data_IF_216254897472
#
_entry.id   IF_216254897472
#
_cell.length_a   1.000
_cell.length_b   1.000
_cell.length_c   1.000
_cell.angle_alpha   90.00
_cell.angle_beta   90.00
_cell.angle_gamma   90.00
#
_symmetry.space_group_name_H-M   'P 1'
#
loop_
_entity.id
_entity.type
_entity.pdbx_description
1 polymer ?
#
# COMPACT_ATOMS: atom_id res chain seq x y z
N UNK A 1 24.81 -15.17 4.74
CA UNK A 1 24.96 -14.61 3.13
C UNK A 1 25.63 -13.06 3.04
N UNK A 2 26.72 -13.10 2.71
CA UNK A 2 27.64 -11.73 2.40
C UNK A 2 26.87 -10.67 1.58
N UNK A 3 26.55 -9.46 2.40
CA UNK A 3 26.30 -8.45 0.93
C UNK A 3 27.28 -8.19 0.36
N UNK A 4 27.15 -7.75 -0.88
CA UNK A 4 28.44 -7.44 -1.82
C UNK A 4 28.12 -6.17 -2.18
N UNK A 5 26.85 -6.11 -3.01
CA UNK A 5 26.22 -4.78 -3.67
C UNK A 5 25.12 -4.77 -3.18
N UNK A 6 24.79 -3.45 -2.78
CA UNK A 6 22.98 -2.43 -2.80
C UNK A 6 23.17 -1.63 -3.91
N UNK A 7 22.10 -1.96 -4.85
CA UNK A 7 22.10 -1.31 -5.69
C UNK A 7 20.57 -0.53 -6.07
N UNK A 8 20.70 1.07 -6.52
CA UNK A 8 19.24 1.95 -6.14
C UNK A 8 19.20 2.05 -7.56
N UNK A 9 17.89 2.21 -8.12
CA UNK A 9 17.68 3.05 -9.09
C UNK A 9 16.15 3.85 -9.18
N UNK A 10 15.93 4.76 -9.95
CA UNK A 10 14.88 5.63 -9.39
C UNK A 10 14.30 5.65 -10.96
N UNK A 11 12.21 5.80 -11.34
CA UNK A 11 12.39 5.29 -12.52
C UNK A 11 11.10 6.19 -12.52
N UNK A 12 10.68 7.15 -13.42
CA UNK A 12 9.66 8.30 -13.55
C UNK A 12 8.38 7.52 -14.76
N UNK A 13 7.29 6.73 -13.83
CA UNK A 13 6.54 6.35 -14.28
C UNK A 13 5.67 6.88 -14.75
N UNK A 14 4.97 7.67 -16.39
CA UNK A 14 3.75 7.92 -16.77
C UNK A 14 2.73 7.11 -16.49
N UNK A 15 1.53 7.41 -16.01
CA UNK A 15 0.29 6.46 -15.52
C UNK A 15 -0.30 6.80 -16.98
N UNK A 16 -1.02 5.79 -17.32
CA UNK A 16 -1.79 5.24 -18.45
C UNK A 16 -3.15 6.87 -18.78
N UNK A 17 -3.74 6.95 -17.55
CA UNK A 17 -4.50 7.92 -16.99
C UNK A 17 -4.30 8.98 -15.99
N UNK A 18 -4.26 10.46 -16.78
CA UNK A 18 -4.50 11.18 -15.29
C UNK A 18 -5.47 10.40 -14.42
N UNK A 19 -5.28 10.89 -12.98
CA UNK A 19 -5.84 10.46 -12.15
C UNK A 19 -6.10 11.36 -10.98
N UNK A 20 -6.87 11.65 -10.03
CA UNK A 20 -7.11 12.53 -9.01
C UNK A 20 -7.85 12.63 -7.51
N UNK A 21 -7.26 12.83 -6.67
CA UNK A 21 -8.08 13.23 -5.54
C UNK A 21 -8.06 14.27 -4.72
N UNK A 22 -8.16 14.34 -3.28
CA UNK A 22 -8.40 15.25 -2.65
C UNK A 22 -7.55 16.10 -2.28
N UNK A 23 -6.38 15.13 -2.14
CA UNK A 23 -5.13 16.26 -1.74
C UNK A 23 -4.07 16.11 -2.39
N UNK A 24 -3.73 14.22 -3.55
CA UNK A 24 -2.79 15.14 -4.14
C UNK A 24 -3.31 15.87 -5.41
N UNK A 25 -4.27 16.09 -6.15
CA UNK A 25 -4.48 16.74 -7.33
C UNK A 25 -4.65 16.06 -8.34
N UNK A 26 -4.10 16.35 -10.09
CA UNK A 26 -3.93 15.89 -11.01
C UNK A 26 -2.50 15.04 -10.67
N UNK A 27 -2.22 13.73 -10.87
CA UNK A 27 -1.06 12.92 -11.12
C UNK A 27 -1.32 11.90 -12.23
N UNK A 28 -0.38 12.50 -13.04
CA UNK A 28 0.37 11.92 -14.06
C UNK A 28 1.45 11.02 -14.26
N UNK A 29 2.52 10.93 -13.02
CA UNK A 29 3.43 10.06 -13.27
C UNK A 29 3.32 9.33 -11.74
N UNK A 30 3.98 8.05 -11.52
CA UNK A 30 4.67 7.83 -10.29
C UNK A 30 5.84 7.59 -10.36
N UNK A 31 7.06 7.73 -9.32
CA UNK A 31 7.99 7.33 -8.81
C UNK A 31 8.31 6.10 -8.48
N UNK A 32 8.94 5.00 -9.20
CA UNK A 32 9.23 3.91 -8.84
C UNK A 32 10.82 3.89 -7.88
N UNK A 33 11.38 3.82 -6.96
CA UNK A 33 12.83 3.47 -6.68
C UNK A 33 12.62 1.91 -6.11
N UNK A 34 13.66 1.74 -7.09
CA UNK A 34 14.17 -0.20 -7.18
C UNK A 34 15.56 -0.19 -6.16
N UNK A 35 15.72 -1.51 -5.50
CA UNK A 35 16.95 -1.98 -4.48
C UNK A 35 16.89 -3.29 -5.21
N UNK A 36 18.41 -3.85 -5.58
CA UNK A 36 18.67 -4.81 -5.47
C UNK A 36 19.91 -4.91 -4.66
N UNK A 37 19.88 -6.36 -3.93
CA UNK A 37 20.97 -6.90 -3.14
C UNK A 37 21.56 -8.00 -3.71
N UNK A 38 22.93 -7.72 -4.20
CA UNK A 38 23.86 -9.09 -4.42
C UNK A 38 24.71 -9.64 -3.14
N UNK A 39 24.75 -11.01 -3.23
CA UNK A 39 25.45 -11.44 -1.82
C UNK A 39 26.60 -12.16 -2.72
N UNK A 40 28.09 -12.45 -2.15
CA UNK A 40 29.28 -13.29 -2.21
C UNK A 40 28.95 -14.54 -2.90
N UNK A 41 27.51 -14.79 -2.81
CA UNK A 41 27.23 -16.79 -3.78
C UNK A 41 26.62 -16.39 -4.58
N UNK A 42 26.15 -15.30 -5.06
CA UNK A 42 25.20 -14.98 -6.22
C UNK A 42 23.71 -15.02 -6.11
N UNK A 43 23.82 -15.17 -5.21
CA UNK A 43 21.85 -14.74 -4.21
C UNK A 43 21.92 -13.18 -4.31
N UNK A 44 20.62 -13.22 -5.17
CA UNK A 44 20.24 -12.09 -5.49
C UNK A 44 18.43 -11.25 -4.90
N UNK A 45 18.73 -10.45 -4.53
CA UNK A 45 16.86 -10.16 -4.22
C UNK A 45 16.56 -8.32 -4.66
N UNK A 46 15.28 -8.28 -4.87
CA UNK A 46 14.52 -7.23 -5.16
C UNK A 46 13.89 -6.43 -4.39
N UNK A 47 13.35 -4.92 -3.96
CA UNK A 47 12.45 -4.86 -3.26
C UNK A 47 12.53 -3.37 -3.68
N UNK A 48 11.60 -2.65 -3.37
CA UNK A 48 10.87 -1.31 -3.76
C UNK A 48 10.19 -0.59 -3.07
N UNK A 49 10.23 0.29 -3.55
CA UNK A 49 9.28 1.65 -3.02
C UNK A 49 8.62 2.67 -3.84
N UNK A 50 7.50 3.43 -3.86
CA UNK A 50 7.01 4.04 -4.93
C UNK A 50 6.50 5.58 -4.06
N UNK A 51 6.81 6.40 -4.76
CA UNK A 51 6.33 8.01 -4.72
C UNK A 51 5.24 8.33 -5.91
N UNK A 52 3.74 9.13 -5.30
CA UNK A 52 2.87 9.68 -5.51
C UNK A 52 3.52 10.79 -6.61
N UNK A 53 3.04 10.81 -8.19
CA UNK A 53 3.50 12.10 -8.44
C UNK A 53 5.39 11.95 -8.23
N UNK A 54 5.85 11.75 -8.20
CA UNK A 54 7.43 11.54 -8.39
C UNK A 54 8.20 12.43 -7.22
N UNK A 55 7.13 12.73 -6.50
CA UNK A 55 7.75 13.22 -4.75
C UNK A 55 8.57 12.64 -4.22
N UNK A 56 9.72 13.05 -4.54
CA UNK A 56 10.74 12.33 -2.99
C UNK A 56 11.75 11.26 -3.56
N UNK A 57 11.24 10.84 -4.91
CA UNK A 57 12.29 9.71 -5.53
C UNK A 57 13.48 9.62 -5.17
N UNK A 58 14.30 11.05 -5.92
CA UNK A 58 15.95 11.08 -5.91
C UNK A 58 16.15 11.49 -4.52
N UNK A 59 15.48 11.70 -3.31
CA UNK A 59 15.64 11.80 -2.15
C UNK A 59 16.09 10.15 -1.76
N UNK A 60 14.84 9.67 -1.75
CA UNK A 60 15.17 8.17 -1.51
C UNK A 60 16.20 7.62 -2.09
N UNK A 61 16.24 7.20 -3.30
CA UNK A 61 17.40 7.34 -3.92
C UNK A 61 18.65 7.28 -3.06
N UNK A 62 18.98 8.68 -3.12
CA UNK A 62 20.27 9.17 -2.19
C UNK A 62 20.46 8.65 -1.40
N UNK A 63 19.41 8.49 -0.22
CA UNK A 63 19.11 7.99 0.70
C UNK A 63 19.67 6.50 0.92
N UNK A 64 19.08 5.77 0.21
CA UNK A 64 19.91 4.27 -0.12
C UNK A 64 20.92 4.10 -0.20
N UNK A 65 22.03 5.25 -1.79
CA UNK A 65 23.12 4.88 -2.11
C UNK A 65 23.95 5.70 -0.96
N UNK A 66 23.77 6.74 -0.03
CA UNK A 66 25.01 7.17 0.52
C UNK A 66 25.17 6.58 2.19
N UNK A 67 23.35 6.40 2.54
CA UNK A 67 24.00 5.80 3.88
C UNK A 67 22.93 4.19 4.16
N UNK A 68 22.26 4.19 3.37
CA UNK A 68 22.23 2.74 3.73
C UNK A 68 22.84 1.54 3.11
N UNK A 69 23.40 1.90 1.90
CA UNK A 69 24.05 0.74 0.89
C UNK A 69 25.13 0.74 1.63
N UNK A 70 26.38 1.85 2.08
CA UNK A 70 27.31 1.67 2.99
C UNK A 70 26.81 0.86 4.35
N UNK A 71 26.16 1.35 5.09
CA UNK A 71 25.75 0.77 6.33
C UNK A 71 25.45 -0.89 6.17
N UNK A 72 25.47 -1.61 4.85
CA UNK A 72 24.60 -2.91 4.79
C UNK A 72 25.39 -3.72 3.87
N UNK A 73 26.62 -3.04 3.18
CA UNK A 73 27.54 -4.29 2.69
C UNK A 73 28.78 -4.54 3.96
N UNK A 74 29.07 -6.11 3.31
CA UNK A 74 29.48 -6.82 4.14
C UNK A 74 29.07 -7.54 5.74
N UNK A 75 27.65 -7.29 5.65
CA UNK A 75 26.82 -8.05 6.14
C UNK A 75 26.28 -8.80 5.81
N UNK A 76 25.61 -9.83 6.94
CA UNK A 76 24.60 -11.26 6.65
C UNK A 76 23.33 -10.79 6.25
N UNK A 77 22.96 -10.78 5.00
CA UNK A 77 21.60 -10.72 4.62
C UNK A 77 20.62 -11.37 5.05
N UNK A 78 20.80 -12.61 5.62
CA UNK A 78 19.55 -13.19 6.81
C UNK A 78 19.27 -13.02 8.05
N UNK A 79 19.97 -11.82 8.15
CA UNK A 79 19.82 -11.63 9.81
C UNK A 79 18.94 -9.89 9.03
N UNK A 80 17.50 -10.02 9.09
CA UNK A 80 16.71 -9.11 7.76
C UNK A 80 16.07 -8.37 9.25
N UNK A 81 15.74 -8.42 10.46
CA UNK A 81 15.36 -7.73 11.20
C UNK A 81 15.95 -7.29 12.51
N UNK A 82 17.06 -7.81 12.54
CA UNK A 82 18.66 -7.15 12.87
C UNK A 82 19.10 -5.80 12.00
N UNK A 83 18.63 -6.38 10.58
CA UNK A 83 19.65 -5.08 9.42
C UNK A 83 18.48 -4.25 9.45
N UNK A 84 17.39 -4.33 9.76
CA UNK A 84 15.80 -3.34 9.78
C UNK A 84 16.56 -2.61 11.18
N UNK A 85 16.70 -3.23 12.37
CA UNK A 85 16.75 -1.98 13.13
C UNK A 85 17.70 -1.33 13.45
N UNK A 86 19.01 -2.23 12.53
CA UNK A 86 20.63 -0.77 12.50
C UNK A 86 20.31 0.33 11.35
N UNK A 87 19.03 -0.34 10.35
CA UNK A 87 18.84 0.93 9.38
C UNK A 87 18.22 1.87 9.97
N UNK A 88 16.81 1.67 11.04
CA UNK A 88 16.33 2.47 12.14
C UNK A 88 17.03 3.20 12.97
N UNK A 89 18.13 2.89 13.64
CA UNK A 89 18.81 3.26 14.18
C UNK A 89 19.78 4.18 14.17
N UNK A 90 20.06 3.95 12.98
CA UNK A 90 21.33 4.92 11.73
C UNK A 90 20.52 5.94 11.85
N UNK A 91 19.37 5.78 11.28
CA UNK A 91 18.42 7.22 10.37
C UNK A 91 17.63 8.00 11.72
N UNK A 92 17.58 7.28 12.68
CA UNK A 92 16.63 7.89 13.87
C UNK A 92 16.52 9.11 14.34
N UNK A 93 17.64 10.18 13.79
CA UNK A 93 17.41 11.19 14.52
C UNK A 93 17.25 11.85 13.43
N UNK A 94 17.77 11.81 11.97
CA UNK A 94 17.03 12.75 11.16
C UNK A 94 15.92 12.31 10.05
N UNK A 95 15.20 11.46 10.86
CA UNK A 95 14.01 11.32 10.60
C UNK A 95 13.46 9.46 10.40
N UNK A 96 11.99 9.31 11.21
CA UNK A 96 11.78 7.80 11.26
C UNK A 96 10.93 7.55 10.59
N UNK A 97 10.34 8.09 10.14
CA UNK A 97 9.25 7.93 9.08
C UNK A 97 9.69 8.53 7.59
N UNK A 98 8.41 8.99 6.61
CA UNK A 98 8.87 9.48 5.42
C UNK A 98 9.40 9.02 4.57
N UNK A 99 10.37 9.87 3.94
CA UNK A 99 11.81 9.09 3.17
C UNK A 99 12.92 8.25 3.84
N UNK A 100 13.19 8.28 5.26
CA UNK A 100 13.73 7.54 5.75
C UNK A 100 12.66 6.01 5.72
N UNK A 101 11.25 5.28 6.30
CA UNK A 101 11.19 4.82 5.56
C UNK A 101 10.67 4.62 4.14
N UNK A 102 10.43 4.78 3.63
CA UNK A 102 10.63 4.75 2.15
C UNK A 102 11.89 4.18 1.83
N UNK A 103 12.77 4.65 1.97
CA UNK A 103 13.97 3.85 1.61
C UNK A 103 14.74 2.33 2.53
N UNK A 104 14.17 2.51 3.59
CA UNK A 104 14.22 1.35 4.76
C UNK A 104 12.83 0.15 4.34
N UNK A 105 12.20 0.60 3.83
CA UNK A 105 10.88 -0.77 2.77
C UNK A 105 11.57 -1.02 1.97
N UNK A 106 12.10 -0.75 0.57
CA UNK A 106 12.88 -0.86 -0.39
C UNK A 106 14.31 -2.25 -0.09
N UNK A 107 15.15 -1.27 0.82
CA UNK A 107 16.15 -2.31 1.28
C UNK A 107 15.20 -3.99 2.21
N UNK A 108 14.16 -3.93 3.17
CA UNK A 108 13.90 -4.75 3.61
C UNK A 108 12.84 -5.74 3.09
N UNK A 109 12.78 -5.53 1.97
CA UNK A 109 11.67 -5.93 0.89
C UNK A 109 12.37 -7.01 -0.09
N UNK A 110 13.59 -6.07 -0.26
CA UNK A 110 14.80 -6.98 -0.83
C UNK A 110 15.38 -7.97 0.24
N UNK A 111 15.51 -7.74 1.16
CA UNK A 111 15.74 -8.86 2.10
C UNK A 111 15.36 -10.09 2.49
N UNK A 112 13.74 -9.86 2.52
CA UNK A 112 12.52 -10.71 2.81
C UNK A 112 12.42 -11.53 1.26
N UNK A 113 12.46 -11.01 0.17
CA UNK A 113 12.91 -11.47 -0.93
C UNK A 113 14.02 -12.15 -0.90
N UNK A 114 15.31 -12.02 -1.00
CA UNK A 114 15.98 -12.83 -1.07
C UNK A 114 16.05 -14.11 -0.06
N UNK A 115 15.63 -13.91 1.46
CA UNK A 115 15.64 -15.28 2.31
C UNK A 115 14.90 -16.01 1.64
N UNK A 116 13.54 -15.94 0.96
CA UNK A 116 12.51 -17.09 0.18
C UNK A 116 12.87 -17.48 -0.82
N UNK A 117 14.14 -16.72 -1.57
CA UNK A 117 14.59 -17.28 -2.80
C UNK A 117 14.99 -18.11 -2.06
N UNK A 118 16.72 -17.97 -1.49
CA UNK A 118 17.40 -18.91 -0.94
C UNK A 118 16.47 -20.03 -0.32
N UNK A 119 15.89 -19.88 0.32
CA UNK A 119 14.95 -21.42 0.89
C UNK A 119 14.04 -21.75 -0.39
N UNK A 120 14.08 -21.40 -1.23
CA UNK A 120 13.03 -21.95 -2.75
C UNK A 120 11.40 -21.77 -2.70
N UNK A 121 11.03 -21.39 -1.87
CA UNK A 121 9.82 -21.04 -1.55
C UNK A 121 9.37 -19.72 -1.96
N UNK A 122 8.05 -19.74 -2.40
CA UNK A 122 7.63 -18.13 -2.60
C UNK A 122 7.30 -17.51 -1.28
N UNK A 123 6.96 -15.92 -1.46
CA UNK A 123 7.49 -15.41 0.20
C UNK A 123 6.06 -15.68 0.85
N UNK A 124 4.69 -15.51 0.41
CA UNK A 124 3.42 -15.99 1.37
C UNK A 124 3.97 -17.66 1.67
N UNK A 125 4.63 -18.72 1.34
CA UNK A 125 4.81 -19.52 1.80
C UNK A 125 5.83 -19.64 2.66
N UNK A 126 6.90 -18.94 2.59
CA UNK A 126 7.74 -18.62 3.18
C UNK A 126 7.31 -18.04 4.59
N UNK A 127 7.16 -16.93 4.59
CA UNK A 127 5.95 -16.37 6.04
C UNK A 127 4.91 -17.32 6.70
N UNK A 128 4.94 -18.46 6.59
CA UNK A 128 3.51 -19.06 7.00
C UNK A 128 2.28 -19.50 6.39
N UNK A 129 2.29 -19.14 5.24
CA UNK A 129 0.82 -19.10 4.49
C UNK A 129 0.09 -20.43 3.70
N UNK A 130 -0.83 -20.78 4.24
CA UNK A 130 -1.06 -22.39 3.78
C UNK A 130 -2.31 -21.79 1.97
N UNK A 131 -3.05 -20.98 2.23
CA UNK A 131 -3.96 -20.64 1.06
C UNK A 131 -3.23 -19.48 0.23
N UNK A 132 -2.94 -19.19 -1.27
CA UNK A 132 -2.82 -18.30 -1.40
C UNK A 132 -3.92 -17.31 -2.17
N UNK A 133 -5.10 -17.31 -1.73
CA UNK A 133 -6.26 -16.60 -2.01
C UNK A 133 -6.64 -15.91 -0.83
N UNK A 134 -6.67 -14.62 -1.24
CA UNK A 134 -7.27 -13.30 -0.55
C UNK A 134 -7.80 -12.53 -1.22
N UNK A 135 -9.13 -11.89 -0.52
CA UNK A 135 -9.85 -11.01 -1.52
C UNK A 135 -9.28 -10.21 -1.57
N UNK A 136 -9.86 -9.22 -2.44
CA UNK A 136 -9.46 -8.36 -3.23
C UNK A 136 -10.57 -6.93 -3.63
N UNK A 137 -10.33 -5.62 -3.65
CA UNK A 137 -10.80 -4.93 -4.22
C UNK A 137 -10.33 -3.72 -5.04
N UNK A 138 -11.08 -3.43 -6.01
CA UNK A 138 -10.58 -1.79 -6.87
C UNK A 138 -10.63 -1.07 -6.64
N UNK A 139 -9.62 -0.42 -6.09
CA UNK A 139 -9.31 0.80 -5.60
C UNK A 139 -9.45 2.22 -7.17
N UNK A 140 -10.61 2.58 -7.01
CA UNK A 140 -10.93 3.87 -7.91
C UNK A 140 -10.33 5.05 -7.52
N UNK A 141 -9.31 5.77 -8.10
CA UNK A 141 -9.10 7.12 -8.06
C UNK A 141 -9.59 8.16 -9.09
N UNK A 142 -10.81 8.05 -8.58
CA UNK A 142 -12.41 9.23 -9.68
C UNK A 142 -13.13 10.13 -9.28
N UNK A 143 -12.49 10.80 -8.62
CA UNK A 143 -12.68 11.90 -7.68
C UNK A 143 -13.70 13.01 -8.60
N UNK A 144 -12.74 13.53 -10.16
CA UNK A 144 -12.97 14.19 -10.70
C UNK A 144 -14.20 13.48 -12.07
N UNK A 145 -14.84 12.24 -11.65
CA UNK A 145 -15.53 11.22 -12.68
C UNK A 145 -16.81 11.98 -12.54
N UNK A 146 -17.34 12.23 -13.70
CA UNK A 146 -18.91 12.43 -13.80
C UNK A 146 -19.19 10.96 -13.26
N UNK A 147 -20.56 11.42 -13.20
CA UNK A 147 -21.29 9.70 -13.03
C UNK A 147 -21.66 8.72 -14.13
N UNK A 148 -21.24 9.07 -15.31
CA UNK A 148 -21.01 8.14 -16.22
C UNK A 148 -20.27 7.76 -16.24
N UNK A 149 -18.56 8.09 -16.22
CA UNK A 149 -17.67 7.78 -16.40
C UNK A 149 -17.70 7.18 -14.80
N UNK A 150 -18.16 7.14 -14.07
CA UNK A 150 -18.10 6.00 -12.55
C UNK A 150 -18.37 5.18 -13.24
N UNK A 151 -19.71 5.06 -13.49
CA UNK A 151 -20.73 3.72 -13.79
C UNK A 151 -19.73 3.24 -14.89
N UNK A 152 -18.94 3.75 -15.78
CA UNK A 152 -18.24 2.74 -16.83
C UNK A 152 -17.20 2.25 -15.82
N UNK A 153 -16.22 2.83 -15.18
CA UNK A 153 -15.20 2.35 -14.61
C UNK A 153 -15.94 1.46 -13.75
N UNK A 154 -16.53 1.48 -13.05
CA UNK A 154 -17.55 0.47 -11.58
C UNK A 154 -18.19 -1.16 -12.56
N UNK A 155 -18.29 -0.54 -13.98
CA UNK A 155 -18.75 -2.13 -14.64
C UNK A 155 -17.50 -2.57 -15.09
N UNK A 156 -16.26 -1.95 -15.48
CA UNK A 156 -15.28 -2.39 -15.89
C UNK A 156 -14.45 -3.31 -14.35
N UNK A 157 -14.94 -2.60 -13.94
CA UNK A 157 -13.96 -3.66 -12.15
C UNK A 157 -15.13 -4.54 -12.31
N UNK A 158 -16.15 -4.68 -12.32
CA UNK A 158 -17.37 -5.96 -12.20
C UNK A 158 -16.84 -6.90 -13.11
N UNK A 159 -16.71 -6.58 -14.43
CA UNK A 159 -16.37 -7.25 -15.54
C UNK A 159 -14.63 -7.73 -15.63
N UNK A 160 -13.67 -7.61 -14.55
CA UNK A 160 -12.50 -7.81 -14.45
C UNK A 160 -13.01 -8.71 -13.22
N UNK A 161 -14.12 -8.73 -12.71
CA UNK A 161 -14.27 -10.27 -11.42
C UNK A 161 -14.27 -9.34 -10.15
N UNK A 162 -14.20 -8.22 -10.02
CA UNK A 162 -13.92 -7.64 -8.84
C UNK A 162 -15.47 -7.93 -8.28
N UNK A 163 -15.11 -7.87 -6.46
CA UNK A 163 -16.44 -7.88 -5.90
C UNK A 163 -16.92 -6.94 -4.77
N UNK A 164 -15.60 -6.29 -4.49
CA UNK A 164 -15.50 -5.34 -3.89
C UNK A 164 -14.78 -4.21 -4.33
N UNK A 165 -15.60 -2.90 -4.25
CA UNK A 165 -14.83 -1.36 -5.12
C UNK A 165 -14.68 -0.50 -3.91
N UNK A 166 -13.47 0.71 -4.04
CA UNK A 166 -13.54 1.70 -3.39
C UNK A 166 -13.83 2.50 -4.19
N UNK A 167 -14.55 4.14 -3.70
CA UNK A 167 -14.74 5.58 -4.64
C UNK A 167 -13.89 6.33 -4.17
N UNK A 168 -13.62 7.69 -4.52
CA UNK A 168 -13.15 8.94 -4.35
C UNK A 168 -14.13 9.56 -4.02
N UNK A 169 -14.17 10.11 -2.33
CA UNK A 169 -15.08 10.99 -1.61
C UNK A 169 -14.71 12.37 -1.33
N UNK A 170 -14.74 13.57 -0.59
CA UNK A 170 -14.60 14.70 -0.36
C UNK A 170 -14.53 15.44 -1.49
N UNK A 171 -15.29 16.06 -2.16
CA UNK A 171 -15.69 17.33 -3.18
C UNK A 171 -16.46 18.18 -2.17
N UNK A 172 -16.43 19.39 -3.25
CA UNK A 172 -16.40 20.74 -2.16
C UNK A 172 -18.23 20.73 -1.50
N UNK A 173 -19.06 20.17 -2.44
CA UNK A 173 -20.67 19.76 -1.89
C UNK A 173 -20.60 18.24 -1.24
N UNK A 174 -20.65 18.31 -0.08
CA UNK A 174 -21.09 16.98 0.52
C UNK A 174 -22.52 16.32 -0.44
N UNK A 175 -23.08 16.69 -0.84
CA UNK A 175 -24.55 16.57 -1.46
C UNK A 175 -24.32 16.31 -2.93
N UNK A 176 -23.24 16.50 -3.22
CA UNK A 176 -22.63 15.45 -4.82
C UNK A 176 -21.88 14.20 -4.32
N UNK A 177 -20.58 14.30 -3.28
CA UNK A 177 -20.38 12.64 -2.45
C UNK A 177 -21.71 12.04 -2.52
N UNK A 178 -22.55 12.40 -1.80
CA UNK A 178 -23.80 11.53 -1.64
C UNK A 178 -24.72 11.03 -2.62
N UNK A 179 -24.51 11.87 -3.61
CA UNK A 179 -24.99 11.49 -4.71
C UNK A 179 -24.33 10.52 -5.41
N UNK A 180 -22.97 10.63 -5.53
CA UNK A 180 -22.14 9.40 -5.93
C UNK A 180 -22.17 8.09 -5.33
N UNK A 181 -22.38 8.32 -4.48
CA UNK A 181 -22.47 7.61 -3.64
C UNK A 181 -23.61 6.41 -3.46
N UNK A 182 -25.11 6.84 -3.49
CA UNK A 182 -25.80 6.44 -3.67
C UNK A 182 -26.13 5.89 -5.36
N UNK A 183 -25.49 6.39 -6.33
CA UNK A 183 -25.41 5.82 -7.58
C UNK A 183 -24.87 4.68 -7.73
N UNK A 184 -23.48 4.71 -7.27
CA UNK A 184 -22.55 3.51 -7.03
C UNK A 184 -23.26 2.56 -6.44
N UNK A 185 -23.83 2.66 -5.31
CA UNK A 185 -24.83 1.16 -4.16
C UNK A 185 -25.80 1.00 -5.27
N UNK A 186 -26.51 2.20 -5.77
CA UNK A 186 -27.55 1.49 -7.04
C UNK A 186 -26.76 0.57 -7.92
N UNK A 187 -25.77 0.47 -8.30
CA UNK A 187 -25.16 -0.19 -9.57
C UNK A 187 -24.79 -1.39 -9.37
N UNK A 188 -24.31 -1.36 -8.09
CA UNK A 188 -23.76 -2.29 -7.40
C UNK A 188 -24.99 -3.55 -6.59
N UNK A 189 -25.70 -2.90 -6.13
CA UNK A 189 -26.82 -3.75 -5.28
C UNK A 189 -26.26 -4.02 -4.01
N UNK A 190 -26.47 -4.63 -3.16
CA UNK A 190 -26.39 -4.94 -1.88
C UNK A 190 -25.11 -6.26 -1.28
N UNK A 191 -25.35 -6.40 -2.24
CA UNK A 191 -24.05 -7.42 -2.49
C UNK A 191 -22.84 -7.48 -2.66
N UNK A 192 -22.63 -6.49 -3.53
CA UNK A 192 -21.11 -6.07 -3.86
C UNK A 192 -20.37 -5.00 -2.46
N UNK A 193 -19.02 -5.14 -1.64
CA UNK A 193 -18.65 -4.54 -1.28
C UNK A 193 -18.58 -3.12 -1.56
N UNK A 194 -18.99 -2.05 -0.65
CA UNK A 194 -18.64 -0.69 -1.49
C UNK A 194 -18.18 0.43 -0.17
N UNK A 195 -16.75 0.71 -0.44
CA UNK A 195 -15.71 1.67 0.48
C UNK A 195 -15.52 2.71 -0.76
N UNK A 196 -15.50 3.96 0.74
CA UNK A 196 -15.28 5.20 -0.18
C UNK A 196 -13.95 5.95 0.65
N UNK A 197 -13.35 6.73 0.05
CA UNK A 197 -12.36 7.47 0.49
C UNK A 197 -12.11 8.94 0.24
N UNK A 198 -11.90 9.40 1.33
CA UNK A 198 -11.63 11.15 1.59
C UNK A 198 -10.41 11.74 1.34
N UNK A 199 -9.31 10.80 1.00
CA UNK A 199 -8.27 11.11 1.78
C UNK A 199 -7.30 12.50 2.17
N UNK A 200 -7.85 12.05 3.62
CA UNK A 200 -7.16 13.33 4.32
C UNK A 200 -8.58 14.96 4.76
N UNK A 201 -9.68 14.73 3.38
CA UNK A 201 -10.58 16.17 2.70
C UNK A 201 -10.93 16.49 4.23
N UNK A 202 -11.70 16.15 5.19
CA UNK A 202 -11.86 16.92 6.04
C UNK A 202 -11.60 17.11 8.02
N UNK A 203 -11.78 18.17 8.41
CA UNK A 203 -12.31 18.55 9.81
C UNK A 203 -12.35 17.18 10.37
N UNK A 204 -12.64 16.94 11.90
CA UNK A 204 -13.28 15.84 12.54
C UNK A 204 -14.76 15.97 12.21
N UNK A 205 -15.30 17.28 12.44
CA UNK A 205 -16.86 17.44 12.28
C UNK A 205 -17.40 17.05 11.41
N UNK A 206 -16.75 18.09 10.52
CA UNK A 206 -17.42 17.67 8.77
C UNK A 206 -16.99 16.02 8.51
N UNK A 207 -16.07 15.58 8.92
CA UNK A 207 -15.86 13.73 8.46
C UNK A 207 -17.32 13.04 9.48
N UNK A 208 -17.49 13.85 10.68
CA UNK A 208 -18.84 13.52 11.42
C UNK A 208 -20.24 13.10 10.97
N UNK A 209 -19.88 14.98 10.26
CA UNK A 209 -21.61 14.95 9.43
C UNK A 209 -21.37 13.81 7.86
N UNK A 210 -20.36 13.60 7.26
CA UNK A 210 -20.31 13.41 5.95
C UNK A 210 -20.62 11.52 6.51
N UNK A 211 -20.11 11.03 7.56
CA UNK A 211 -20.08 9.56 7.54
C UNK A 211 -21.27 9.65 8.16
N UNK A 212 -22.08 10.53 8.64
CA UNK A 212 -23.60 10.10 9.15
C UNK A 212 -24.33 10.45 7.70
N UNK A 213 -24.04 11.20 7.01
CA UNK A 213 -24.84 11.24 5.52
C UNK A 213 -24.54 9.81 4.75
N UNK A 214 -23.52 9.41 4.59
CA UNK A 214 -23.31 8.01 3.71
C UNK A 214 -23.67 7.15 4.56
N UNK A 215 -23.82 6.57 5.55
CA UNK A 215 -24.06 5.78 6.45
C UNK A 215 -25.39 4.96 5.61
N UNK A 216 -26.10 5.42 5.18
CA UNK A 216 -27.53 4.82 4.62
C UNK A 216 -27.12 4.10 3.46
N UNK A 217 -25.67 3.88 2.96
CA UNK A 217 -25.56 3.56 1.74
C UNK A 217 -24.60 1.97 2.16
N UNK A 218 -24.61 2.10 3.18
CA UNK A 218 -23.77 0.73 4.08
C UNK A 218 -22.32 -0.01 3.27
N UNK A 219 -22.28 1.60 3.79
CA UNK A 219 -20.11 0.99 3.47
C UNK A 219 -19.30 0.61 4.21
N UNK A 220 -18.63 -0.97 3.31
CA UNK A 220 -17.47 -1.54 4.62
C UNK A 220 -16.82 -0.56 5.36
N UNK A 221 -15.90 0.66 4.65
CA UNK A 221 -15.39 1.69 5.70
C UNK A 221 -15.25 3.11 5.07
N UNK A 222 -15.19 3.68 5.29
CA UNK A 222 -14.80 5.24 5.40
C UNK A 222 -13.29 5.52 5.89
N UNK A 223 -12.81 5.37 4.61
CA UNK A 223 -11.09 5.67 4.81
C UNK A 223 -10.59 7.39 5.12
N UNK A 224 -9.49 7.01 5.86
CA UNK A 224 -8.71 8.20 5.85
C UNK A 224 -9.71 9.61 5.66
N UNK A 225 -11.18 9.95 6.67
CA UNK A 225 -11.46 10.87 6.58
C UNK A 225 -10.97 12.29 7.09
N UNK A 226 -9.57 12.03 7.70
CA UNK A 226 -9.32 13.69 8.65
C UNK A 226 -7.45 12.61 8.55
N UNK A 227 -6.58 13.83 8.74
CA UNK A 227 -5.60 13.85 8.90
C UNK A 227 -4.85 12.70 9.89
N UNK A 228 -4.07 11.94 9.63
CA UNK A 228 -3.57 10.76 10.16
C UNK A 228 -3.19 10.94 11.57
N UNK A 229 -2.24 12.17 11.64
CA UNK A 229 -1.46 12.30 13.08
C UNK A 229 -2.52 12.67 14.07
N UNK A 230 -4.22 12.71 13.84
CA UNK A 230 -5.45 13.22 14.63
C UNK A 230 -5.67 11.89 15.35
N UNK A 231 -5.47 11.36 15.93
CA UNK A 231 -5.30 9.73 16.51
C UNK A 231 -7.30 10.34 17.33
N UNK A 232 -6.54 11.52 18.10
CA UNK A 232 -8.39 11.49 18.94
C UNK A 232 -9.42 12.10 18.07
N UNK A 233 -9.12 12.42 16.89
CA UNK A 233 -10.03 12.87 16.07
C UNK A 233 -10.77 11.43 14.98
N UNK A 234 -9.66 10.54 14.59
CA UNK A 234 -10.34 9.34 14.36
C UNK A 234 -11.04 8.44 15.38
N UNK A 235 -11.05 8.50 16.49
CA UNK A 235 -11.11 7.67 17.73
C UNK A 235 -12.61 8.66 18.16
N UNK A 236 -12.85 9.88 17.54
CA UNK A 236 -14.12 10.50 17.64
C UNK A 236 -15.13 10.44 16.47
N UNK A 237 -14.42 10.02 14.94
CA UNK A 237 -15.41 9.88 14.25
C UNK A 237 -15.56 8.47 14.47
N UNK A 238 -15.08 7.71 14.38
CA UNK A 238 -15.09 6.27 14.68
C UNK A 238 -16.66 6.29 15.53
N UNK A 239 -16.65 6.32 16.70
CA UNK A 239 -17.41 6.67 17.60
C UNK A 239 -18.95 7.34 17.09
N UNK A 240 -18.61 8.15 16.78
CA UNK A 240 -19.76 9.40 16.34
C UNK A 240 -21.05 9.52 15.06
N UNK A 241 -19.60 8.69 13.67
CA UNK A 241 -20.28 8.78 12.24
C UNK A 241 -21.10 7.61 12.02
N UNK A 242 -20.59 6.69 12.67
CA UNK A 242 -21.68 5.26 12.49
C UNK A 242 -21.00 4.14 11.36
N UNK A 243 -19.77 4.57 10.76
CA UNK A 243 -19.14 3.95 9.48
C UNK A 243 -17.94 3.51 10.32
N UNK A 244 -17.58 2.45 10.23
CA UNK A 244 -16.46 1.50 10.45
C UNK A 244 -15.20 2.38 9.37
N UNK A 245 -14.31 2.65 10.01
CA UNK A 245 -13.18 3.63 9.82
C UNK A 245 -11.53 2.69 9.27
N UNK A 246 -11.08 2.82 7.80
CA UNK A 246 -9.96 2.52 7.40
C UNK A 246 -9.08 4.03 7.06
N UNK A 247 -7.47 3.05 7.37
CA UNK A 247 -6.31 4.35 7.31
C UNK A 247 -5.37 3.92 8.20
N UNK A 248 -4.26 3.96 6.84
CA UNK A 248 -3.04 3.67 7.11
C UNK A 248 -2.23 3.93 6.32
N UNK A 249 -2.03 4.25 4.98
CA UNK A 249 -1.76 4.85 3.85
C UNK A 249 -0.47 5.79 4.36
N UNK A 250 -0.67 6.58 4.93
CA UNK A 250 0.18 7.76 5.66
C UNK A 250 0.54 7.81 6.51
N UNK A 251 0.53 6.37 7.25
CA UNK A 251 1.01 5.93 8.55
C UNK A 251 2.53 5.54 8.42
N UNK A 252 3.75 5.95 8.81
CA UNK A 252 5.10 5.20 8.40
C UNK A 252 5.75 4.59 9.87
N UNK A 253 5.17 4.59 10.60
CA UNK A 253 5.82 3.50 11.97
C UNK A 253 4.62 2.70 12.31
N UNK A 254 5.38 1.48 13.34
CA UNK A 254 4.46 0.31 13.76
C UNK A 254 3.81 1.47 14.97
N UNK A 255 4.87 2.83 15.42
CA UNK A 255 4.20 3.19 16.80
C UNK A 255 2.76 3.93 16.55
N UNK A 256 2.79 4.84 15.30
CA UNK A 256 1.66 5.56 14.69
C UNK A 256 0.27 4.51 14.70
N UNK A 257 0.38 3.40 13.74
CA UNK A 257 -0.63 2.24 14.11
C UNK A 257 -0.83 1.60 15.23
N UNK A 258 0.28 1.61 15.98
CA UNK A 258 -0.40 1.07 17.64
C UNK A 258 -1.19 2.30 18.73
N UNK A 259 -0.84 3.60 18.40
CA UNK A 259 -1.59 4.74 19.00
C UNK A 259 -3.32 4.89 18.24
N UNK A 260 -2.91 4.97 17.13
CA UNK A 260 -4.43 4.79 16.12
C UNK A 260 -5.04 3.77 16.81
N UNK A 261 -4.58 2.49 16.86
CA UNK A 261 -5.71 1.07 16.88
C UNK A 261 -5.38 1.00 18.73
N UNK A 262 -5.06 1.34 19.46
CA UNK A 262 -5.36 1.41 21.04
C UNK A 262 -6.75 2.77 21.28
N UNK A 263 -6.79 3.79 20.58
CA UNK A 263 -7.38 4.89 20.84
C UNK A 263 -8.91 4.37 20.36
N UNK A 264 -8.90 3.46 19.06
CA UNK A 264 -9.83 3.13 18.64
C UNK A 264 -10.17 3.63 17.59
N UNK A 265 -9.31 4.32 17.05
CA UNK A 265 -9.79 5.04 15.79
C UNK A 265 -9.75 4.42 14.52
N UNK A 266 -9.64 3.36 14.22
CA UNK A 266 -9.59 2.47 13.14
C UNK A 266 -10.13 1.11 13.46
N UNK A 267 -10.67 1.01 12.55
CA UNK A 267 -11.49 -0.54 12.29
C UNK A 267 -10.47 -1.61 11.25
N UNK A 268 -10.24 -0.99 9.95
CA UNK A 268 -9.17 -1.42 9.09
C UNK A 268 -8.09 -1.12 8.89
N UNK A 269 -7.37 -1.23 9.88
CA UNK A 269 -6.13 -0.92 9.69
C UNK A 269 -5.05 -1.40 7.93
N UNK A 270 -5.02 -0.28 7.57
CA UNK A 270 -4.01 -0.27 6.03
C UNK A 270 -2.62 0.11 5.46
N UNK A 271 -1.29 -1.05 6.29
CA UNK A 271 -0.43 -0.35 6.25
C UNK A 271 -0.09 -0.91 4.87
N UNK A 272 0.86 -0.01 4.64
CA UNK A 272 1.51 -0.05 2.61
C UNK A 272 2.71 -0.48 3.43
N UNK A 273 3.29 -1.76 2.87
CA UNK A 273 4.57 -2.24 3.18
C UNK A 273 5.55 -1.02 2.37
N UNK A 274 5.41 -0.79 1.06
CA UNK A 274 6.31 -0.06 0.25
C UNK A 274 6.71 1.45 1.54
N UNK A 275 6.05 1.96 2.00
CA UNK A 275 5.85 2.98 3.05
C UNK A 275 6.82 2.89 4.29
N UNK A 276 5.75 2.21 4.83
CA UNK A 276 6.04 1.80 6.46
C UNK A 276 7.32 1.18 6.90
N UNK A 277 8.13 1.31 6.03
CA UNK A 277 9.70 0.55 6.54
C UNK A 277 9.92 -0.91 6.11
N UNK A 278 8.83 -1.32 5.28
CA UNK A 278 8.74 -2.92 4.79
C UNK A 278 7.95 -3.74 5.33
N UNK A 279 7.84 -4.90 5.12
CA UNK A 279 7.92 -6.30 5.33
C UNK A 279 7.77 -6.91 6.79
N UNK A 280 8.99 -6.16 7.70
CA UNK A 280 9.04 -6.70 8.96
C UNK A 280 7.92 -5.62 10.09
N UNK A 281 7.94 -4.47 9.80
CA UNK A 281 7.04 -3.55 10.32
C UNK A 281 6.11 -3.69 9.96
N UNK A 282 5.81 -4.29 8.87
CA UNK A 282 3.92 -4.54 8.18
C UNK A 282 3.83 -5.83 9.37
N UNK A 283 4.70 -6.69 8.80
CA UNK A 283 4.01 -8.08 9.74
C UNK A 283 3.68 -7.45 11.58
N UNK A 284 4.77 -6.73 12.08
CA UNK A 284 4.55 -6.22 13.57
C UNK A 284 3.19 -5.48 13.47
N UNK A 285 2.51 -4.34 12.66
CA UNK A 285 1.12 -3.78 12.79
C UNK A 285 -0.21 -5.39 12.19
N UNK A 286 0.35 -5.96 11.47
CA UNK A 286 -0.41 -7.31 11.77
C UNK A 286 -1.03 -7.90 12.98
N UNK A 287 0.43 -8.17 13.43
CA UNK A 287 -0.07 -8.78 14.87
C UNK A 287 -0.78 -7.46 16.05
N UNK A 288 -0.33 -6.72 15.68
CA UNK A 288 -0.70 -5.68 16.74
C UNK A 288 -2.64 -4.91 17.12
N UNK A 289 -3.00 -5.47 15.37
CA UNK A 289 -4.55 -5.49 14.63
C UNK A 289 -5.37 -6.80 15.38
N UNK A 290 -4.16 -8.08 14.95
CA UNK A 290 -4.52 -8.88 15.17
C UNK A 290 -5.40 -9.31 16.72
N UNK A 291 -4.09 -8.75 17.84
CA UNK A 291 -4.13 -8.46 19.22
C UNK A 291 -5.80 -7.55 20.25
N UNK A 292 -6.13 -6.53 19.15
CA UNK A 292 -7.16 -6.07 19.52
C UNK A 292 -8.44 -6.57 18.63
N UNK A 293 -8.53 -7.96 17.93
CA UNK A 293 -9.25 -8.67 16.81
C UNK A 293 -9.66 -7.71 15.37
N UNK A 294 -8.88 -7.06 14.84
CA UNK A 294 -9.35 -6.03 14.20
C UNK A 294 -8.65 -6.97 13.18
N UNK A 295 -9.35 -6.95 11.46
CA UNK A 295 -8.81 -7.33 10.19
C UNK A 295 -7.61 -6.37 10.18
N UNK A 296 -6.36 -6.96 9.17
CA UNK A 296 -5.48 -5.71 8.46
C UNK A 296 -6.06 -5.65 7.09
N UNK A 297 -6.06 -5.09 6.33
CA UNK A 297 -6.38 -4.69 4.78
C UNK A 297 -5.31 -3.98 4.29
N UNK A 298 -4.32 -3.40 3.20
CA UNK A 298 -3.14 -2.88 2.15
C UNK A 298 -4.07 -1.65 1.53
N UNK A 299 -2.93 -1.09 1.53
CA UNK A 299 -2.92 0.09 0.32
C UNK A 299 -1.77 -0.01 -0.38
N UNK A 300 -1.86 0.68 -1.71
CA UNK A 300 -0.71 -0.06 -2.38
C UNK A 300 0.26 -1.03 -2.83
N UNK A 301 0.81 -1.72 -3.65
CA UNK A 301 1.76 -2.30 -3.91
C UNK A 301 1.37 -3.77 -4.15
N UNK A 302 0.22 -3.94 -4.71
CA UNK A 302 -0.88 -5.20 -4.23
C UNK A 302 -0.02 -6.33 -4.78
N UNK A 303 0.58 -6.33 -6.30
CA UNK A 303 1.86 -7.43 -6.61
C UNK A 303 2.62 -8.44 -4.89
N UNK A 304 2.71 -7.61 -3.86
CA UNK A 304 3.73 -7.70 -3.36
C UNK A 304 2.80 -7.94 -2.03
N UNK A 305 2.05 -7.37 -1.47
CA UNK A 305 1.08 -7.49 -0.40
C UNK A 305 0.38 -8.37 -0.27
N UNK A 306 -0.04 -9.01 -1.66
CA UNK A 306 -0.50 -10.03 -2.02
C UNK A 306 -0.46 -11.37 -0.86
N UNK A 307 1.00 -11.42 -1.23
CA UNK A 307 2.10 -12.51 -0.11
C UNK A 307 1.66 -12.26 1.19
N UNK A 308 1.52 -10.97 2.08
CA UNK A 308 1.75 -10.63 3.14
C UNK A 308 0.18 -11.05 3.85
N UNK A 309 -0.62 -10.68 2.71
CA UNK A 309 -1.80 -11.14 3.36
C UNK A 309 -2.74 -12.51 3.34
N UNK A 310 -1.82 -13.15 2.45
CA UNK A 310 -1.84 -15.09 2.56
C UNK A 310 -1.42 -15.85 3.39
N UNK A 311 -0.68 -15.02 3.98
CA UNK A 311 0.29 -15.22 5.49
C UNK A 311 -0.39 -14.99 6.66
N UNK A 312 -1.20 -14.33 6.96
CA UNK A 312 -1.77 -12.91 7.82
C UNK A 312 -3.39 -13.96 8.24
N UNK A 313 -3.23 -14.41 9.73
CA UNK A 313 -4.79 -14.79 9.69
C UNK A 313 -5.68 -14.00 10.18
N UNK A 314 -5.11 -12.91 10.28
CA UNK A 314 -6.80 -11.49 10.35
C UNK A 314 -6.61 -10.98 8.94
N UNK A 315 -6.06 -11.47 7.71
CA UNK A 315 -6.10 -10.83 6.53
C UNK A 315 -7.84 -10.28 6.47
N UNK A 316 -7.80 -9.07 5.64
CA UNK A 316 -9.25 -8.56 5.02
C UNK A 316 -9.11 -8.20 3.50
N UNK A 317 -9.05 -7.21 2.82
CA UNK A 317 -8.91 -7.05 1.79
C UNK A 317 -7.19 -6.86 1.13
N UNK A 318 -7.32 -6.57 -0.13
CA UNK A 318 -5.70 -6.42 -1.24
C UNK A 318 -6.49 -5.52 -1.73
N UNK A 319 -6.22 -4.54 -1.73
CA UNK A 319 -6.07 -2.93 -2.56
C UNK A 319 -5.46 -3.31 -3.85
N UNK A 320 -6.30 -3.21 -5.07
CA UNK A 320 -5.79 -2.99 -6.44
C UNK A 320 -6.14 -1.68 -7.19
N UNK A 321 -4.66 -1.19 -7.62
CA UNK A 321 -5.66 -0.04 -8.04
C UNK A 321 -4.28 0.51 -9.46
N UNK A 322 -4.38 1.83 -10.05
CA UNK A 322 -4.28 2.15 -11.31
C UNK A 322 -2.65 2.43 -11.11
N UNK A 323 -2.09 2.33 -10.22
CA UNK A 323 -0.26 2.69 -9.69
C UNK A 323 0.24 1.08 -10.14
N UNK A 324 -0.40 0.17 -10.48
CA UNK A 324 0.74 -1.25 -10.16
C UNK A 324 1.58 -1.19 -11.34
N UNK A 325 2.72 -2.27 -11.57
CA UNK A 325 3.62 -2.29 -12.36
C UNK A 325 3.53 -3.54 -13.44
N UNK A 326 1.98 -3.63 -13.53
CA UNK A 326 1.59 -5.09 -14.47
C UNK A 326 1.98 -4.69 -15.44
N UNK A 327 2.32 -3.52 -16.30
CA UNK A 327 2.55 -3.28 -17.80
C UNK A 327 4.41 -3.32 -17.76
N UNK A 328 5.28 -3.53 -16.64
CA UNK A 328 6.04 -4.20 -16.79
C UNK A 328 6.60 -5.01 -16.23
N UNK A 329 5.46 -5.91 -16.20
CA UNK A 329 5.47 -7.36 -15.61
C UNK A 329 4.79 -8.52 -16.13
N UNK A 330 5.84 -9.46 -16.66
CA UNK A 330 5.34 -10.33 -17.75
C UNK A 330 4.30 -10.97 -17.25
N UNK A 331 4.11 -11.81 -15.88
CA UNK A 331 2.81 -11.87 -15.61
C UNK A 331 2.33 -11.24 -14.12
N UNK A 332 1.56 -10.21 -14.53
CA UNK A 332 0.47 -9.55 -13.32
C UNK A 332 -0.25 -10.53 -12.16
N UNK A 333 -0.61 -9.63 -11.65
CA UNK A 333 -1.48 -10.25 -10.68
C UNK A 333 -2.88 -10.85 -11.20
N UNK A 334 -3.79 -11.49 -10.84
CA UNK A 334 -5.24 -12.20 -12.07
C UNK A 334 -6.02 -12.29 -10.22
N UNK A 335 -6.98 -11.77 -10.84
CA UNK A 335 -8.46 -11.38 -9.89
C UNK A 335 -9.22 -12.17 -10.48
N UNK A 336 -9.79 -13.02 -9.51
CA UNK A 336 -10.98 -14.08 -10.49
C UNK A 336 -11.83 -14.16 -9.46
N UNK A 337 -13.60 -13.61 -9.53
CA UNK A 337 -14.54 -13.56 -8.32
C UNK A 337 -14.35 -13.10 -6.79
N UNK A 338 -13.77 -12.39 -7.62
CA UNK A 338 -13.11 -11.50 -5.85
C UNK A 338 -12.04 -11.47 -5.51
N UNK A 339 -11.13 -12.31 -5.52
CA UNK A 339 -9.83 -12.90 -5.48
C UNK A 339 -9.13 -12.56 -6.12
N UNK A 340 -7.64 -12.17 -5.21
CA UNK A 340 -6.15 -12.13 -5.90
C UNK A 340 -5.58 -13.62 -5.40
N UNK A 341 -5.10 -13.78 -6.13
CA UNK A 341 -4.10 -15.02 -6.04
C UNK A 341 -2.35 -15.07 -6.02
N UNK A 342 -1.93 -15.34 -4.61
CA UNK A 342 -0.47 -14.92 -4.59
C UNK A 342 0.69 -16.00 -5.19
N UNK A 343 1.51 -15.31 -6.26
CA UNK A 343 2.10 -16.65 -7.03
C UNK A 343 2.95 -16.80 -6.07
N UNK A 344 2.89 -18.64 -6.87
CA UNK A 344 4.01 -19.87 -6.69
C UNK A 344 5.26 -19.35 -7.19
N UNK A 345 5.82 -18.30 -7.50
CA UNK A 345 7.07 -17.70 -7.77
C UNK A 345 8.11 -17.69 -6.40
N UNK A 346 9.02 -18.35 -6.66
CA UNK A 346 10.27 -18.57 -5.70
C UNK A 346 10.58 -16.82 -5.47
N UNK A 347 10.47 -16.60 -4.21
CA UNK A 347 10.52 -15.04 -3.72
C UNK A 347 9.40 -14.13 -3.64
N UNK A 348 9.20 -12.84 -3.96
CA UNK A 348 7.71 -12.42 -3.74
C UNK A 348 7.44 -12.33 -5.72
N UNK A 349 8.16 -12.98 -6.24
CA UNK A 349 7.70 -13.15 -7.75
C UNK A 349 7.35 -11.68 -8.27
N UNK A 350 7.85 -10.96 -7.67
CA UNK A 350 7.24 -9.88 -8.82
C UNK A 350 8.66 -9.47 -9.55
N UNK A 351 8.66 -9.88 -10.88
CA UNK A 351 9.73 -9.69 -11.86
C UNK A 351 9.44 -8.30 -12.86
N UNK A 352 10.48 -7.52 -13.13
CA UNK A 352 10.55 -6.67 -13.57
C UNK A 352 10.80 -6.29 -15.23
N UNK A 353 10.54 -6.16 -16.22
CA UNK A 353 10.82 -5.87 -17.38
C UNK A 353 12.07 -4.58 -17.36
N UNK A 354 13.18 -5.04 -17.03
CA UNK A 354 14.49 -3.89 -17.06
C UNK A 354 14.65 -3.16 -18.38
N UNK A 355 14.25 -3.48 -19.62
CA UNK A 355 14.52 -3.11 -20.77
C UNK A 355 13.30 -1.86 -21.06
N UNK A 356 11.84 -1.73 -20.51
CA UNK A 356 11.07 -1.51 -20.27
C UNK A 356 11.34 -0.30 -19.73
N UNK A 357 11.54 -0.42 -18.30
CA UNK A 357 12.11 0.41 -17.30
C UNK A 357 13.32 1.27 -17.69
N UNK A 358 14.23 0.48 -18.97
CA UNK A 358 15.06 1.45 -18.85
C UNK A 358 14.93 3.31 -19.50
N UNK A 359 13.82 3.27 -20.33
CA UNK A 359 13.62 4.07 -20.97
C UNK A 359 12.60 5.21 -19.76
N UNK A 360 12.67 5.06 -18.58
CA UNK A 360 11.92 5.85 -17.44
C UNK A 360 12.79 6.49 -16.57
N UNK A 361 14.21 5.74 -16.59
CA UNK A 361 15.01 6.28 -15.76
C UNK A 361 15.29 7.65 -15.32
N UNK A 362 14.90 7.76 -13.80
CA UNK A 362 15.46 9.35 -13.92
C UNK A 362 16.82 10.03 -13.81
N UNK A 363 17.11 10.88 -14.18
CA UNK A 363 18.60 11.42 -14.22
C UNK A 363 19.70 11.23 -12.94
N UNK A 364 20.63 10.81 -13.57
CA UNK A 364 22.06 10.68 -11.93
C UNK A 364 22.36 12.12 -12.08
N UNK A 365 21.66 12.87 -11.08
CA UNK A 365 22.87 14.28 -10.84
C UNK A 365 24.16 14.17 -10.24
#
# INVERSE_FOLDING_TARGET
MTIEVVQADHFRIPLPVVLSDSTHGEMSHFGLVTVRIHCANGQQGLGYTYCVGDIGGDAIRSLLERELAPLLIGSDASAVESLWERMWWHLHFVGRGGIAAFAMAAVDIALWDLRARVDGKPLWRFLGGEDPHVAAYAGGIDLQFTLAELEAQTRGFLDAGFRAIKMKVGRDDLGEDVERVKAMRGWLGPDIALMADANMRWSVDEAIDAARALRPYDLTWLEEPTIPDDVEGHARIAREGGIPIASGENLHTVYEFQRLITAGGVAFPEPDVANIGGITPWLAVARAAQAKNLPVTTHGVHDLQVHLLAATPNASYLEVHGFGLDRFMPEPLVIEEGMARAPNRVGHGVDLDWESLASHRAPRE
#
